data_IF_604963621104
#
_entry.id   IF_604963621104
#
_cell.length_a   1.000
_cell.length_b   1.000
_cell.length_c   1.000
_cell.angle_alpha   90.00
_cell.angle_beta   90.00
_cell.angle_gamma   90.00
#
_symmetry.space_group_name_H-M   'P 1'
#
loop_
_entity.id
_entity.type
_entity.pdbx_description
1 polymer ?
#
# COMPACT_ATOMS: atom_id res chain seq x y z
N UNK A 1 31.63 3.33 -8.62
CA UNK A 1 30.64 3.34 -8.59
C UNK A 1 29.81 2.71 -8.06
N UNK A 2 29.26 2.27 -7.23
CA UNK A 2 28.18 1.39 -6.68
C UNK A 2 27.25 1.60 -5.57
N UNK A 3 26.57 2.74 -6.13
CA UNK A 3 25.97 3.30 -5.24
C UNK A 3 24.53 4.15 -5.54
N UNK A 4 23.93 3.15 -6.73
CA UNK A 4 22.03 3.50 -6.98
C UNK A 4 21.40 2.22 -6.79
N UNK A 5 21.66 1.31 -6.22
CA UNK A 5 20.80 0.21 -5.82
C UNK A 5 20.16 0.15 -4.39
N UNK A 6 20.54 0.99 -3.42
CA UNK A 6 20.15 0.86 -2.13
C UNK A 6 19.37 1.61 -1.44
N UNK A 7 18.74 2.73 -2.45
CA UNK A 7 17.61 3.86 -2.21
C UNK A 7 16.12 3.16 -2.19
N UNK A 8 15.69 2.17 -3.07
CA UNK A 8 14.58 1.88 -3.28
C UNK A 8 14.27 0.66 -2.47
N UNK A 9 15.14 -0.15 -1.91
CA UNK A 9 14.92 -0.73 -0.63
C UNK A 9 15.06 -0.67 0.75
N UNK A 10 15.72 0.39 0.50
CA UNK A 10 15.32 1.31 2.47
C UNK A 10 13.83 1.71 2.37
N UNK A 11 13.50 2.27 1.60
CA UNK A 11 11.72 3.01 1.67
C UNK A 11 10.86 1.74 2.32
N UNK A 12 11.21 0.30 1.67
CA UNK A 12 10.30 -0.65 1.88
C UNK A 12 10.40 -1.34 3.33
N UNK A 13 11.91 -0.93 3.82
CA UNK A 13 12.20 -1.60 5.26
C UNK A 13 12.03 -0.61 5.97
N UNK A 14 12.34 1.04 5.69
CA UNK A 14 11.66 1.39 6.56
C UNK A 14 10.40 1.44 7.14
N UNK A 15 9.15 1.46 6.17
CA UNK A 15 7.74 0.43 6.00
C UNK A 15 7.56 -0.81 7.34
N UNK A 16 8.81 -1.36 7.40
CA UNK A 16 8.32 -2.82 8.01
C UNK A 16 8.69 -2.54 9.82
N UNK A 17 9.57 -1.20 9.90
CA UNK A 17 9.64 -1.04 11.58
C UNK A 17 8.34 -0.98 12.62
N UNK A 18 7.30 -0.49 11.39
CA UNK A 18 6.25 -0.80 12.70
C UNK A 18 4.86 -1.69 12.43
N UNK A 19 5.41 -2.88 13.29
CA UNK A 19 4.90 -3.58 13.31
C UNK A 19 3.72 -4.63 12.69
N UNK A 20 3.85 -4.63 11.29
CA UNK A 20 3.35 -5.06 10.52
C UNK A 20 1.76 -4.30 10.17
N UNK A 21 1.55 -3.13 10.82
CA UNK A 21 0.34 -2.07 11.02
C UNK A 21 0.16 -1.89 9.74
N UNK A 22 -0.54 -1.61 8.71
CA UNK A 22 -1.26 -1.05 7.71
C UNK A 22 -0.89 0.36 8.26
N UNK A 23 -0.20 1.52 7.53
CA UNK A 23 0.02 2.82 7.57
C UNK A 23 -1.33 3.44 7.79
N UNK A 24 -1.38 4.00 8.91
CA UNK A 24 -2.85 4.73 9.03
C UNK A 24 -3.72 5.63 7.78
N UNK A 25 -3.22 5.96 6.61
CA UNK A 25 -3.20 6.76 5.58
C UNK A 25 -3.84 5.47 4.86
N UNK A 26 -3.67 4.10 4.57
CA UNK A 26 -4.30 2.95 3.57
C UNK A 26 -5.73 2.50 4.61
N UNK A 27 -5.88 1.97 3.59
CA UNK A 27 -6.93 0.55 4.11
C UNK A 27 -7.14 -0.33 3.15
N UNK A 28 -7.69 -1.49 3.55
CA UNK A 28 -7.74 -2.48 2.45
C UNK A 28 -8.90 -2.14 1.22
N UNK A 29 -8.63 -1.95 0.52
CA UNK A 29 -9.44 -2.25 -1.05
C UNK A 29 -10.85 -2.97 -0.34
N UNK A 30 -11.96 -2.31 -0.68
CA UNK A 30 -13.21 -2.88 0.11
C UNK A 30 -13.71 -4.04 -0.89
N UNK A 31 -13.33 -3.56 -2.78
CA UNK A 31 -13.64 -4.59 -3.41
C UNK A 31 -13.31 -6.28 -3.72
N UNK A 32 -11.99 -5.84 -3.72
CA UNK A 32 -10.76 -6.78 -3.49
C UNK A 32 -10.65 -7.64 -2.16
N UNK A 33 -10.73 -7.03 -1.32
CA UNK A 33 -10.81 -7.30 0.45
C UNK A 33 -9.39 -7.54 1.13
N UNK A 34 -8.74 -6.99 0.13
CA UNK A 34 -6.69 -6.76 0.66
C UNK A 34 -6.26 -7.84 -0.41
N UNK A 35 -7.12 -8.49 -1.46
CA UNK A 35 -6.18 -9.51 -2.54
C UNK A 35 -5.46 -8.85 -3.62
N UNK A 36 -6.13 -7.71 -3.73
CA UNK A 36 -5.65 -7.03 -5.10
C UNK A 36 -6.25 -7.82 -6.49
N UNK A 37 -7.06 -8.42 -6.47
CA UNK A 37 -7.85 -9.28 -7.70
C UNK A 37 -9.13 -9.42 -7.14
N UNK A 38 -9.70 -9.48 -8.32
CA UNK A 38 -11.36 -9.55 -8.80
C UNK A 38 -11.74 -11.21 -8.56
N UNK A 39 -10.19 -11.97 -9.74
CA UNK A 39 -10.17 -13.46 -9.53
C UNK A 39 -8.80 -13.81 -9.52
N UNK A 40 -8.70 -14.94 -9.36
CA UNK A 40 -7.63 -15.86 -9.54
C UNK A 40 -6.66 -15.33 -10.76
N UNK A 41 -7.01 -14.69 -12.07
CA UNK A 41 -6.61 -13.85 -13.56
C UNK A 41 -6.39 -12.78 -13.37
N UNK A 42 -7.83 -12.21 -12.70
CA UNK A 42 -7.92 -10.62 -13.17
C UNK A 42 -7.54 -9.70 -11.55
N UNK A 43 -6.65 -8.86 -12.53
CA UNK A 43 -6.03 -7.72 -11.33
C UNK A 43 -7.67 -6.50 -11.04
N UNK A 44 -7.58 -6.07 -9.50
CA UNK A 44 -8.61 -5.58 -9.14
C UNK A 44 -8.16 -4.42 -9.83
N UNK A 45 -9.32 -3.65 -10.62
CA UNK A 45 -9.00 -2.54 -11.28
C UNK A 45 -8.98 -1.40 -9.77
N UNK A 46 -9.83 -1.30 -9.57
CA UNK A 46 -10.39 -0.88 -7.68
C UNK A 46 -9.13 0.06 -6.93
N UNK A 47 -8.12 -1.13 -7.12
CA UNK A 47 -6.98 -0.52 -6.49
C UNK A 47 -5.58 -0.94 -7.32
N UNK A 48 -5.91 -1.13 -8.49
CA UNK A 48 -4.78 -1.20 -9.42
C UNK A 48 -4.03 -2.31 -9.52
N UNK A 49 -4.57 -3.27 -8.49
CA UNK A 49 -3.70 -4.86 -7.57
C UNK A 49 -3.09 -4.60 -6.49
N UNK A 50 -2.47 -3.36 -5.92
CA UNK A 50 -2.15 -3.38 -4.77
C UNK A 50 -2.80 -3.98 -3.69
N UNK A 51 -4.44 -4.61 -3.35
CA UNK A 51 -4.96 -4.96 -2.06
C UNK A 51 -5.50 -3.60 -1.19
N UNK A 52 -4.79 -2.26 -1.29
CA UNK A 52 -4.74 -1.17 -0.64
C UNK A 52 -5.23 0.20 -0.94
N UNK A 53 -6.16 0.82 -0.18
CA UNK A 53 -6.61 2.00 -1.21
C UNK A 53 -6.45 2.92 0.11
N UNK A 54 -5.81 4.55 -0.92
CA UNK A 54 -5.07 5.24 0.43
C UNK A 54 -6.50 6.15 1.12
N UNK A 55 -6.59 5.84 2.17
CA UNK A 55 -8.02 6.83 2.86
C UNK A 55 -7.35 8.17 3.03
N UNK A 56 -8.22 9.51 1.82
CA UNK A 56 -8.28 10.69 1.97
C UNK A 56 -8.72 11.07 3.21
N UNK A 57 -7.26 11.03 4.45
CA UNK A 57 -7.92 12.04 5.76
C UNK A 57 -8.16 13.13 4.72
N UNK A 58 -8.92 13.45 5.22
CA UNK A 58 -9.71 15.23 5.14
C UNK A 58 -9.49 15.44 6.78
N UNK A 59 -8.36 15.81 6.66
CA UNK A 59 -7.46 16.79 7.15
C UNK A 59 -8.28 17.96 7.67
N UNK A 60 -9.69 17.76 8.70
CA UNK A 60 -10.32 19.16 9.22
C UNK A 60 -9.31 19.97 9.42
N UNK A 61 -8.76 20.91 9.30
CA UNK A 61 -7.69 21.78 9.89
C UNK A 61 -8.73 22.47 10.87
N UNK A 62 -8.62 22.42 12.46
CA UNK A 62 -8.82 22.99 13.65
C UNK A 62 -8.07 24.39 13.90
#
# INVERSE_FOLDING_TARGET
MLNKFWGSLKSLFEMVEVNGEIPSMHKECPVCKGTGFEDVFITCESCEGNGYVKELQLQETV
#
